data_IF_743612369970
#
_entry.id   IF_743612369970
#
_cell.length_a   1.000
_cell.length_b   1.000
_cell.length_c   1.000
_cell.angle_alpha   90.00
_cell.angle_beta   90.00
_cell.angle_gamma   90.00
#
_symmetry.space_group_name_H-M   'P 1'
#
loop_
_entity.id
_entity.type
_entity.pdbx_description
1 polymer ?
#
# COMPACT_ATOMS: atom_id res chain seq x y z
N UNK A 1 34.65 -1.85 -23.10
CA UNK A 1 35.00 -0.40 -22.56
C UNK A 1 33.28 -0.16 -22.62
N UNK A 2 32.90 0.16 -20.99
CA UNK A 2 32.12 0.72 -20.42
C UNK A 2 32.45 1.95 -20.73
N UNK A 3 31.79 2.68 -21.60
CA UNK A 3 31.51 4.36 -21.50
C UNK A 3 30.78 4.98 -20.14
N UNK A 4 31.04 6.14 -19.20
CA UNK A 4 30.46 6.71 -18.75
C UNK A 4 28.57 6.84 -18.70
N UNK A 5 28.23 6.52 -19.81
CA UNK A 5 27.20 6.52 -20.19
C UNK A 5 26.48 5.37 -20.21
N UNK A 6 27.14 4.11 -20.31
CA UNK A 6 26.99 2.62 -20.16
C UNK A 6 26.48 2.41 -18.44
N UNK A 7 27.35 3.15 -17.77
CA UNK A 7 27.21 3.24 -16.60
C UNK A 7 26.07 4.00 -16.38
N UNK A 8 25.85 4.99 -16.88
CA UNK A 8 24.76 6.13 -16.11
C UNK A 8 22.80 5.23 -16.54
N UNK A 9 23.23 4.30 -17.98
CA UNK A 9 22.26 3.82 -18.49
C UNK A 9 21.82 2.42 -17.59
N UNK A 10 22.83 1.37 -17.11
CA UNK A 10 23.14 0.82 -16.14
C UNK A 10 22.02 0.72 -14.25
N UNK A 11 22.93 2.05 -14.10
CA UNK A 11 21.60 2.43 -13.33
C UNK A 11 20.45 3.20 -13.65
N UNK A 12 20.23 3.73 -14.26
CA UNK A 12 18.38 3.66 -14.53
C UNK A 12 18.02 2.53 -14.88
N UNK A 13 18.25 1.55 -15.55
CA UNK A 13 17.90 0.24 -15.77
C UNK A 13 17.89 -0.97 -14.46
N UNK A 14 18.72 -0.18 -13.42
CA UNK A 14 18.35 -0.93 -12.42
C UNK A 14 17.99 -0.08 -11.39
N UNK A 15 16.71 1.09 -11.90
CA UNK A 15 15.91 1.93 -10.76
C UNK A 15 17.17 2.22 -9.83
N UNK A 16 18.79 2.66 -9.62
CA UNK A 16 19.13 2.95 -8.89
C UNK A 16 19.42 4.94 -9.03
N UNK A 17 18.09 5.61 -8.97
CA UNK A 17 17.72 6.42 -9.17
C UNK A 17 18.64 7.84 -8.29
N UNK A 18 18.89 7.04 -6.93
CA UNK A 18 19.98 8.52 -6.07
C UNK A 18 20.97 8.40 -6.79
N UNK A 19 21.43 7.20 -6.84
CA UNK A 19 22.87 6.97 -7.25
C UNK A 19 23.39 8.13 -8.95
N UNK A 20 22.22 7.76 -9.48
CA UNK A 20 21.98 8.39 -11.42
C UNK A 20 21.50 9.58 -10.86
N UNK A 21 21.54 10.50 -9.62
CA UNK A 21 20.85 12.19 -9.84
C UNK A 21 22.38 12.33 -9.10
N UNK A 22 23.03 11.62 -8.37
CA UNK A 22 24.30 12.05 -7.91
C UNK A 22 25.26 12.30 -8.87
N UNK A 23 25.40 11.60 -10.06
CA UNK A 23 26.51 11.60 -11.12
C UNK A 23 25.76 11.88 -12.07
N UNK A 24 24.52 12.10 -12.37
CA UNK A 24 24.12 13.11 -13.64
C UNK A 24 24.81 14.56 -13.50
N UNK A 25 24.60 15.23 -14.05
CA UNK A 25 25.13 16.87 -14.49
C UNK A 25 24.23 17.07 -14.86
N UNK A 26 22.99 17.23 -15.00
CA UNK A 26 21.81 17.75 -15.89
C UNK A 26 21.05 17.78 -14.51
N UNK A 27 20.12 18.75 -14.55
CA UNK A 27 18.94 19.13 -14.28
C UNK A 27 17.41 18.48 -14.61
N UNK A 28 17.44 18.14 -15.86
CA UNK A 28 16.59 17.20 -16.12
C UNK A 28 16.93 16.09 -15.67
N UNK A 29 17.25 15.48 -15.58
CA UNK A 29 18.18 13.85 -15.29
C UNK A 29 17.95 14.20 -14.21
N UNK A 30 18.29 14.88 -12.98
CA UNK A 30 17.93 14.98 -11.93
C UNK A 30 17.07 15.31 -11.01
N UNK A 31 16.04 15.90 -11.89
CA UNK A 31 14.33 16.36 -11.39
C UNK A 31 13.67 14.74 -11.56
N UNK A 32 14.13 14.28 -12.75
CA UNK A 32 13.57 12.81 -13.07
C UNK A 32 13.55 11.47 -12.13
N UNK A 33 15.30 11.35 -11.76
CA UNK A 33 15.64 10.87 -10.76
C UNK A 33 15.01 11.14 -9.45
N UNK A 34 14.97 12.28 -9.20
CA UNK A 34 14.41 12.82 -7.31
C UNK A 34 12.63 12.24 -7.47
N UNK A 35 11.93 12.55 -8.67
CA UNK A 35 10.71 11.63 -8.80
C UNK A 35 10.62 10.17 -8.96
N UNK A 36 11.60 9.57 -9.16
CA UNK A 36 11.62 7.85 -9.56
C UNK A 36 11.87 7.47 -8.04
N UNK A 37 13.20 8.10 -7.63
CA UNK A 37 13.59 7.92 -6.16
C UNK A 37 12.35 8.32 -5.04
N UNK A 38 11.65 9.06 -5.62
CA UNK A 38 10.49 9.40 -4.16
C UNK A 38 8.99 8.11 -4.35
N UNK A 39 8.91 7.54 -5.54
CA UNK A 39 7.83 6.78 -5.88
C UNK A 39 8.82 5.52 -5.25
N UNK A 40 9.91 5.07 -5.45
CA UNK A 40 10.85 3.88 -4.59
C UNK A 40 10.48 3.95 -3.36
N UNK A 41 11.05 5.40 -2.91
CA UNK A 41 10.99 5.21 -1.15
C UNK A 41 9.64 5.14 -0.50
N UNK A 42 8.06 4.87 -1.51
CA UNK A 42 7.09 5.18 -0.94
C UNK A 42 6.40 6.89 -0.44
N UNK A 43 7.34 7.47 -0.47
CA UNK A 43 6.85 9.06 0.24
C UNK A 43 5.90 9.70 -0.57
N UNK A 44 4.65 9.18 -0.21
CA UNK A 44 3.53 9.64 -0.93
C UNK A 44 2.80 11.39 -0.63
N UNK A 45 3.66 11.66 0.55
CA UNK A 45 3.47 13.21 -0.03
C UNK A 45 3.75 13.74 -0.77
N UNK A 46 5.27 13.41 -1.02
CA UNK A 46 6.06 14.46 -2.47
C UNK A 46 5.39 14.16 -3.63
N UNK A 47 4.93 13.18 -3.76
CA UNK A 47 4.85 12.51 -5.32
C UNK A 47 4.14 13.57 -6.32
N UNK A 48 3.49 14.72 -5.80
CA UNK A 48 3.02 16.41 -6.23
C UNK A 48 3.83 17.12 -6.40
N UNK A 49 4.75 17.14 -6.10
CA UNK A 49 5.84 18.41 -6.60
C UNK A 49 5.58 18.50 -7.95
N UNK A 50 6.31 19.77 -8.68
CA UNK A 50 5.73 19.74 -9.88
C UNK A 50 7.05 19.37 -10.63
N UNK A 51 7.25 18.21 -10.68
CA UNK A 51 8.31 17.36 -11.37
C UNK A 51 7.72 17.70 -13.15
N UNK A 52 8.34 19.22 -13.51
CA UNK A 52 7.18 19.49 -15.18
C UNK A 52 8.57 18.85 -16.52
N UNK A 53 9.34 18.48 -15.51
CA UNK A 53 10.20 17.25 -16.66
C UNK A 53 10.35 16.24 -16.67
N UNK A 54 9.16 15.24 -16.07
CA UNK A 54 8.49 13.86 -16.14
C UNK A 54 7.24 14.18 -17.10
N UNK A 55 7.20 13.16 -17.99
CA UNK A 55 6.47 13.02 -18.98
C UNK A 55 4.48 12.74 -17.96
N UNK A 56 3.87 14.23 -18.43
CA UNK A 56 2.51 14.06 -18.21
C UNK A 56 1.80 12.72 -17.69
N UNK A 57 2.06 11.52 -18.26
CA UNK A 57 1.37 10.51 -18.15
C UNK A 57 1.82 9.44 -16.97
N UNK A 58 3.44 9.84 -17.23
CA UNK A 58 3.55 9.14 -15.84
C UNK A 58 3.33 9.99 -14.68
N UNK A 59 3.51 11.06 -14.28
CA UNK A 59 2.74 12.23 -12.79
C UNK A 59 1.16 11.64 -12.82
N UNK A 60 0.78 11.69 -13.91
CA UNK A 60 -1.06 10.67 -13.36
C UNK A 60 -1.05 10.06 -12.78
N UNK A 61 -0.20 9.22 -13.46
CA UNK A 61 -0.04 7.32 -12.39
C UNK A 61 0.25 7.38 -11.42
N UNK A 62 1.44 8.23 -10.97
CA UNK A 62 1.70 8.62 -9.33
C UNK A 62 0.77 9.55 -8.64
N UNK A 63 0.30 10.34 -9.48
CA UNK A 63 -1.13 11.14 -8.53
C UNK A 63 -1.89 9.93 -8.20
N UNK A 64 -2.62 8.87 -8.89
CA UNK A 64 -3.23 8.09 -8.97
C UNK A 64 -3.09 7.18 -7.54
N UNK A 65 -1.89 7.26 -6.84
CA UNK A 65 -0.77 6.25 -5.83
C UNK A 65 -0.86 7.31 -4.57
N UNK A 66 -1.34 8.11 -4.82
CA UNK A 66 -0.83 9.39 -3.61
C UNK A 66 -2.20 9.77 -2.80
N UNK A 67 -1.88 9.49 -1.71
CA UNK A 67 -3.02 10.49 -0.73
C UNK A 67 -3.04 11.65 -0.40
N UNK A 68 -4.44 11.94 -0.85
CA UNK A 68 -4.76 13.65 -0.98
C UNK A 68 -4.46 14.01 0.37
N UNK A 69 -3.25 15.24 0.25
CA UNK A 69 -2.69 16.36 1.73
C UNK A 69 -4.02 16.77 2.48
N UNK A 70 -5.21 17.53 1.63
CA UNK A 70 -6.10 17.71 2.34
C UNK A 70 -7.28 17.36 1.71
N UNK A 71 -7.91 17.69 2.85
CA UNK A 71 -9.88 16.97 2.61
C UNK A 71 -10.26 17.43 1.40
N UNK A 72 -10.29 17.99 0.42
CA UNK A 72 -10.84 18.96 -0.68
C UNK A 72 -10.22 18.69 -1.95
N UNK A 73 -8.84 18.05 -1.69
CA UNK A 73 -7.63 17.90 -2.92
C UNK A 73 -8.53 17.06 -4.10
N UNK A 74 -8.34 17.08 -5.10
CA UNK A 74 -8.79 17.06 -6.07
C UNK A 74 -7.59 16.26 -7.54
N UNK A 75 -7.55 14.81 -7.94
CA UNK A 75 -7.96 14.03 -7.80
C UNK A 75 -7.70 13.35 -6.37
N UNK A 76 -8.75 12.74 -5.67
CA UNK A 76 -8.96 12.04 -4.61
C UNK A 76 -7.70 10.77 -4.89
N UNK A 77 -6.62 10.83 -5.84
CA UNK A 77 -5.88 9.57 -5.66
C UNK A 77 -6.20 8.09 -4.64
N UNK A 78 -5.01 7.98 -4.64
CA UNK A 78 -5.40 6.37 -3.80
C UNK A 78 -7.07 6.16 -2.79
N UNK A 79 -7.03 7.56 -2.19
CA UNK A 79 -8.74 6.73 -1.75
C UNK A 79 -9.87 6.73 -2.70
N UNK A 80 -9.39 7.33 -3.88
CA UNK A 80 -10.50 6.52 -4.71
C UNK A 80 -10.09 5.42 -5.30
N UNK A 81 -9.57 4.83 -5.42
CA UNK A 81 -8.55 3.45 -5.53
C UNK A 81 -7.10 3.16 -4.97
N UNK A 82 -7.42 1.78 -4.01
CA UNK A 82 -5.90 1.35 -3.71
C UNK A 82 -5.35 0.65 -4.55
N UNK A 83 -6.07 -0.07 -5.79
CA UNK A 83 -5.34 -0.38 -6.74
C UNK A 83 -4.26 -0.29 -7.60
N UNK A 84 -4.26 0.95 -8.06
CA UNK A 84 -3.25 1.48 -8.18
C UNK A 84 -1.93 1.94 -7.23
N UNK A 85 -2.35 2.23 -6.16
CA UNK A 85 -1.39 2.11 -5.43
C UNK A 85 -0.33 0.79 -4.64
N UNK A 86 -1.22 -0.09 -4.82
CA UNK A 86 -0.83 -1.36 -4.99
C UNK A 86 -0.17 -1.99 -5.76
N UNK A 87 -0.25 -2.03 -7.37
CA UNK A 87 0.19 -1.88 -8.39
C UNK A 87 1.72 -1.67 -8.16
N UNK A 88 1.98 -0.01 -7.61
CA UNK A 88 3.03 0.61 -7.07
C UNK A 88 4.08 -0.32 -6.03
N UNK A 89 3.17 -0.51 -5.10
CA UNK A 89 3.91 -1.40 -3.93
C UNK A 89 4.56 -2.63 -4.77
N UNK A 90 3.89 -3.61 -5.16
CA UNK A 90 4.17 -4.48 -5.72
C UNK A 90 5.34 -4.72 -7.05
N UNK A 91 5.54 -3.38 -7.71
CA UNK A 91 6.68 -2.97 -8.62
C UNK A 91 7.63 -2.19 -7.30
N UNK A 92 7.86 -2.15 -6.71
CA UNK A 92 8.26 -1.37 -5.46
C UNK A 92 9.46 -2.95 -4.71
N UNK A 93 7.82 -3.59 -4.29
CA UNK A 93 8.37 -5.00 -3.97
C UNK A 93 9.51 -5.76 -4.60
N UNK A 94 9.08 -6.16 -5.54
CA UNK A 94 10.27 -6.56 -6.84
C UNK A 94 11.09 -5.62 -7.23
N UNK A 95 11.40 -4.90 -7.35
CA UNK A 95 12.79 -3.61 -6.96
C UNK A 95 13.49 -4.06 -6.45
N UNK A 96 12.95 -3.96 -5.09
CA UNK A 96 13.53 -4.10 -3.81
C UNK A 96 14.45 -5.22 -3.36
N UNK A 97 13.22 -6.66 -4.03
CA UNK A 97 13.52 -7.54 -3.87
C UNK A 97 14.95 -8.13 -4.99
N UNK A 98 14.93 -7.31 -5.96
CA UNK A 98 15.90 -8.06 -7.28
C UNK A 98 17.50 -7.16 -6.70
N UNK A 99 17.37 -6.12 -5.82
CA UNK A 99 18.62 -5.40 -5.45
C UNK A 99 19.21 -5.25 -4.14
N UNK A 100 18.36 -6.32 -3.98
CA UNK A 100 18.39 -6.96 -2.69
C UNK A 100 18.39 -6.12 -1.40
N UNK A 101 17.33 -5.28 -1.28
CA UNK A 101 17.18 -4.35 -0.46
C UNK A 101 15.75 -4.60 0.23
N UNK A 102 16.51 -5.82 1.48
CA UNK A 102 15.04 -7.00 1.98
C UNK A 102 14.68 -6.38 3.24
N UNK A 103 15.36 -4.96 3.40
CA UNK A 103 14.39 -4.18 4.83
C UNK A 103 13.66 -3.14 4.35
N UNK A 104 13.62 -2.11 3.83
CA UNK A 104 12.62 -1.73 2.64
C UNK A 104 11.43 -2.12 2.36
N UNK A 105 11.68 -3.41 1.54
CA UNK A 105 10.81 -4.24 1.22
C UNK A 105 10.05 -4.88 2.15
N UNK A 106 10.25 -5.32 3.32
CA UNK A 106 9.99 -5.84 4.06
C UNK A 106 8.87 -4.50 4.74
N UNK A 107 9.10 -3.63 4.43
CA UNK A 107 8.58 -2.25 5.08
C UNK A 107 7.34 -1.63 3.84
N UNK A 108 7.58 -1.99 2.83
CA UNK A 108 6.43 -2.26 1.93
C UNK A 108 5.32 -3.40 1.95
N UNK A 109 5.76 -4.52 2.46
CA UNK A 109 5.06 -5.29 2.75
C UNK A 109 4.15 -5.21 3.66
N UNK A 110 4.84 -4.09 4.95
CA UNK A 110 4.07 -3.97 5.89
C UNK A 110 3.00 -3.26 5.35
N UNK A 111 3.44 -2.17 5.31
CA UNK A 111 2.57 -0.77 4.73
C UNK A 111 0.88 -1.62 3.45
N UNK A 112 1.99 -2.52 2.59
CA UNK A 112 0.31 -3.40 2.13
C UNK A 112 -0.55 -3.93 2.79
N UNK A 113 0.02 -4.73 4.20
CA UNK A 113 -0.74 -5.06 4.85
C UNK A 113 -1.87 -4.81 5.66
N UNK A 114 -1.31 -3.19 5.85
CA UNK A 114 -1.84 -2.23 7.11
C UNK A 114 -3.51 -1.66 6.22
N UNK A 115 -3.16 -1.63 5.35
CA UNK A 115 -4.32 -1.41 3.99
C UNK A 115 -5.46 -2.43 2.94
N UNK A 116 -4.86 -3.50 3.00
CA UNK A 116 -5.30 -4.71 2.72
C UNK A 116 -7.16 -4.84 3.26
N UNK A 117 -6.96 -4.29 4.29
CA UNK A 117 -8.59 -4.15 5.02
C UNK A 117 -9.28 -3.49 3.89
N UNK A 118 -8.97 -2.47 3.57
CA UNK A 118 -9.05 -1.02 2.98
C UNK A 118 -9.87 -1.62 1.19
N UNK A 119 -8.52 -2.21 0.88
CA UNK A 119 -8.42 -2.87 -0.48
C UNK A 119 -9.76 -3.65 -1.16
N UNK A 120 -9.68 -4.68 0.35
CA UNK A 120 -11.41 -5.81 0.66
C UNK A 120 -12.56 -5.01 0.65
N UNK A 121 -12.65 -3.56 1.00
CA UNK A 121 -13.62 -3.09 1.63
C UNK A 121 -13.92 -1.93 0.15
N UNK A 122 -12.86 -1.67 -1.02
CA UNK A 122 -13.51 -1.15 -2.01
C UNK A 122 -14.95 -1.44 -3.05
N UNK A 123 -14.66 -2.66 -3.39
CA UNK A 123 -16.25 -2.94 -3.75
C UNK A 123 -17.62 -2.79 -3.24
N UNK A 124 -17.33 -2.87 -2.02
CA UNK A 124 -18.82 -2.48 -1.14
C UNK A 124 -18.44 -0.76 -0.99
N UNK A 125 -17.72 -0.37 -0.72
CA UNK A 125 -17.56 1.50 -0.54
C UNK A 125 -17.76 2.14 -1.76
N UNK A 126 -16.82 1.61 -3.00
CA UNK A 126 -16.89 1.93 -4.12
C UNK A 126 -15.75 3.30 -4.06
N UNK A 127 -14.71 2.98 -3.15
CA UNK A 127 -13.59 3.79 -2.99
C UNK A 127 -12.41 3.12 -1.30
N UNK A 128 -11.49 4.06 -1.42
CA UNK A 128 -10.70 3.71 -0.63
C UNK A 128 -10.90 3.69 0.36
N UNK A 129 -11.67 3.79 1.52
CA UNK A 129 -12.07 4.56 3.07
C UNK A 129 -11.68 5.97 3.03
N UNK A 130 -12.44 6.71 1.70
CA UNK A 130 -12.44 8.23 2.01
C UNK A 130 -12.90 8.57 3.08
N UNK A 131 -12.47 9.23 4.21
CA UNK A 131 -13.50 9.93 5.34
C UNK A 131 -14.09 11.10 4.66
N UNK A 132 -14.16 11.11 3.61
CA UNK A 132 -15.83 12.45 3.07
C UNK A 132 -17.09 11.14 2.59
N UNK A 133 -16.50 10.38 2.74
CA UNK A 133 -17.07 9.18 1.64
C UNK A 133 -18.19 8.33 2.56
N UNK A 134 -17.90 7.97 3.56
CA UNK A 134 -18.03 7.41 4.98
C UNK A 134 -19.83 6.73 4.65
N UNK A 135 -20.16 5.93 4.60
CA UNK A 135 -21.84 5.47 4.52
C UNK A 135 -22.78 5.86 5.45
N UNK A 136 -23.38 6.14 5.55
CA UNK A 136 -24.43 6.91 7.07
C UNK A 136 -24.90 4.86 7.89
N UNK A 137 -24.86 4.63 7.61
CA UNK A 137 -24.92 3.08 7.97
C UNK A 137 -23.82 2.82 9.21
N UNK A 138 -22.69 3.70 9.48
CA UNK A 138 -21.50 3.49 10.24
C UNK A 138 -21.89 4.36 11.37
N UNK A 139 -22.90 5.42 10.94
CA UNK A 139 -23.35 6.40 12.46
C UNK A 139 -24.51 5.43 12.66
N UNK A 140 -25.35 5.29 12.18
CA UNK A 140 -27.18 4.51 12.32
C UNK A 140 -27.20 4.69 13.92
N UNK A 141 -28.55 4.28 14.41
CA UNK A 141 -29.05 4.48 15.78
C UNK A 141 -28.40 2.80 15.86
N UNK A 142 -28.15 2.08 17.12
CA UNK A 142 -27.42 1.03 17.29
C UNK A 142 -26.11 0.63 16.31
N UNK A 143 -25.31 1.52 15.99
CA UNK A 143 -24.12 1.76 15.60
C UNK A 143 -23.35 1.94 16.83
N UNK A 144 -22.26 0.92 17.23
CA UNK A 144 -21.39 1.49 18.47
C UNK A 144 -19.84 1.84 17.58
N UNK A 145 -19.55 2.12 15.91
CA UNK A 145 -18.32 2.34 15.47
C UNK A 145 -18.16 3.98 15.80
N UNK A 146 -16.91 3.73 16.45
CA UNK A 146 -16.49 5.52 16.38
C UNK A 146 -16.82 5.56 17.81
N UNK A 147 -17.89 4.81 18.56
CA UNK A 147 -18.32 5.18 20.05
C UNK A 147 -17.23 4.82 20.92
N UNK A 148 -16.59 5.83 21.94
CA UNK A 148 -15.54 5.63 22.36
C UNK A 148 -15.71 5.50 23.86
N UNK A 149 -15.21 4.36 24.25
CA UNK A 149 -15.49 3.88 25.85
C UNK A 149 -16.23 2.87 25.62
N UNK A 150 -17.02 2.13 24.65
CA UNK A 150 -18.06 1.15 24.59
C UNK A 150 -17.32 0.03 24.89
N UNK A 151 -17.76 -0.95 26.19
CA UNK A 151 -17.31 -2.09 26.38
C UNK A 151 -17.74 -3.36 25.73
N UNK A 152 -18.85 -3.40 24.89
CA UNK A 152 -19.33 -4.09 24.32
C UNK A 152 -18.97 -4.17 22.83
N UNK A 153 -18.31 -3.48 22.54
CA UNK A 153 -17.37 -3.04 21.16
C UNK A 153 -16.08 -4.36 21.52
N UNK A 154 -16.06 -5.06 20.38
CA UNK A 154 -14.42 -5.26 19.87
C UNK A 154 -13.13 -4.47 19.92
N UNK A 155 -13.64 -3.76 19.32
CA UNK A 155 -12.64 -2.59 19.25
C UNK A 155 -11.72 -2.14 20.35
N UNK A 156 -10.55 -1.74 20.35
CA UNK A 156 -9.41 -1.47 21.46
C UNK A 156 -9.73 -0.06 21.44
N UNK A 157 -9.28 0.51 22.35
CA UNK A 157 -9.34 2.36 22.42
C UNK A 157 -8.61 3.11 21.55
N UNK A 158 -7.05 2.38 21.36
CA UNK A 158 -6.96 2.95 20.16
C UNK A 158 -7.88 3.22 18.39
N UNK A 159 -8.17 1.45 18.36
CA UNK A 159 -9.58 1.88 17.17
C UNK A 159 -11.01 2.34 17.51
N UNK A 160 -11.26 2.45 18.61
CA UNK A 160 -12.55 3.47 18.34
C UNK A 160 -12.24 4.88 18.68
N UNK A 161 -10.69 5.13 19.13
CA UNK A 161 -10.63 6.95 18.66
C UNK A 161 -10.21 6.99 17.02
N UNK A 162 -9.24 6.16 16.35
CA UNK A 162 -9.43 6.05 15.05
C UNK A 162 -10.85 6.22 14.26
N UNK A 163 -11.75 5.02 14.99
CA UNK A 163 -12.80 5.46 14.11
C UNK A 163 -13.86 6.40 14.49
N UNK A 164 -13.80 6.62 15.67
CA UNK A 164 -14.35 8.13 15.65
C UNK A 164 -13.74 9.32 14.81
N UNK A 165 -12.73 9.23 14.85
CA UNK A 165 -11.97 10.75 14.26
C UNK A 165 -11.68 10.51 12.83
N UNK A 166 -12.27 9.39 12.59
CA UNK A 166 -12.53 8.84 10.63
C UNK A 166 -13.59 9.28 10.41
N UNK A 167 -14.53 9.55 10.99
CA UNK A 167 -15.95 10.33 10.38
C UNK A 167 -16.38 11.70 10.67
N UNK A 168 -15.66 12.05 11.25
CA UNK A 168 -15.18 13.92 11.41
C UNK A 168 -14.26 14.31 10.38
N UNK A 169 -12.36 13.73 10.58
CA UNK A 169 -11.89 14.47 10.22
C UNK A 169 -11.90 14.88 8.23
N UNK A 170 -12.37 14.80 8.08
CA UNK A 170 -13.42 15.47 6.54
C UNK A 170 -13.77 16.66 6.53
N UNK A 171 -13.83 17.20 7.42
CA UNK A 171 -14.08 18.60 8.27
C UNK A 171 -13.12 19.37 9.01
N UNK A 172 -11.75 18.61 9.39
CA UNK A 172 -10.89 19.23 9.88
C UNK A 172 -9.70 19.64 9.23
N UNK A 173 -9.26 20.85 9.77
CA UNK A 173 -7.84 21.74 8.35
C UNK A 173 -7.01 20.52 8.07
N UNK A 174 -6.11 21.42 7.32
CA UNK A 174 -5.22 20.43 6.13
C UNK A 174 -4.17 19.86 7.43
N UNK A 175 -4.12 20.16 8.56
CA UNK A 175 -2.56 19.37 9.38
C UNK A 175 -3.45 18.23 10.14
N UNK A 176 -4.57 18.29 10.73
CA UNK A 176 -5.84 17.78 11.20
C UNK A 176 -5.94 16.18 10.45
N UNK A 177 -5.94 16.78 9.18
CA UNK A 177 -5.75 15.66 7.75
C UNK A 177 -4.90 14.83 7.98
N UNK A 178 -3.78 15.13 7.42
CA UNK A 178 -2.41 14.85 7.49
C UNK A 178 -1.96 14.19 9.11
N UNK A 179 -2.12 14.53 10.17
CA UNK A 179 -2.26 13.81 11.09
C UNK A 179 -2.90 12.89 11.24
N UNK A 180 -4.11 12.34 10.44
CA UNK A 180 -5.02 11.63 10.88
C UNK A 180 -4.52 10.00 9.88
N UNK A 181 -3.89 10.79 8.52
CA UNK A 181 -3.59 9.56 7.55
C UNK A 181 -2.23 9.18 8.28
N UNK A 182 -1.24 10.13 8.85
CA UNK A 182 0.16 9.62 9.68
C UNK A 182 -0.05 8.90 10.60
N UNK A 183 -1.55 8.60 11.41
CA UNK A 183 -1.25 7.91 12.91
C UNK A 183 -2.96 7.20 12.75
N UNK A 184 -3.79 7.11 12.35
CA UNK A 184 -4.93 6.54 12.18
C UNK A 184 -5.70 5.81 11.08
N UNK A 185 -5.51 6.30 10.18
CA UNK A 185 -5.81 5.45 8.99
C UNK A 185 -5.89 4.22 8.35
N UNK A 186 -5.06 3.58 8.85
CA UNK A 186 -4.36 2.46 9.04
C UNK A 186 -5.40 1.41 9.85
N UNK A 187 -5.48 2.28 11.35
CA UNK A 187 -6.09 1.32 12.26
C UNK A 187 -7.65 1.57 12.08
N UNK A 188 -8.50 2.43 11.16
CA UNK A 188 -9.42 2.34 10.57
C UNK A 188 -9.81 1.13 9.60
N UNK A 189 -8.65 0.64 9.07
CA UNK A 189 -8.72 -0.51 7.88
C UNK A 189 -8.99 -1.60 8.97
N UNK A 190 -8.25 -2.04 9.65
CA UNK A 190 -8.15 -3.27 10.95
C UNK A 190 -10.07 -2.93 11.35
N UNK A 191 -10.08 -1.75 11.81
CA UNK A 191 -11.35 -1.56 12.42
C UNK A 191 -12.43 -2.35 11.61
N UNK A 192 -12.56 -1.58 10.43
CA UNK A 192 -13.51 -2.18 9.56
C UNK A 192 -13.67 -3.21 9.41
N UNK A 193 -12.56 -4.25 9.18
CA UNK A 193 -12.21 -5.45 9.03
C UNK A 193 -12.93 -6.60 10.44
N UNK A 194 -12.67 -5.90 11.18
CA UNK A 194 -12.82 -7.00 12.70
C UNK A 194 -14.69 -6.50 12.45
N UNK A 195 -14.81 -5.49 11.91
CA UNK A 195 -16.41 -5.10 12.11
C UNK A 195 -17.39 -5.88 10.95
N UNK A 196 -16.96 -6.39 10.30
CA UNK A 196 -17.46 -7.61 8.79
C UNK A 196 -16.86 -8.87 9.31
N UNK A 197 -15.77 -9.28 9.71
CA UNK A 197 -15.24 -10.41 9.78
C UNK A 197 -15.17 -10.99 10.96
N UNK A 198 -15.05 -10.72 12.42
CA UNK A 198 -14.28 -11.32 13.37
C UNK A 198 -15.19 -10.47 14.77
N UNK A 199 -16.45 -9.78 14.81
CA UNK A 199 -17.13 -8.90 15.62
C UNK A 199 -17.75 -9.79 16.53
N UNK A 200 -17.53 -10.03 17.69
CA UNK A 200 -18.45 -11.19 18.74
C UNK A 200 -19.79 -10.70 19.11
N UNK A 201 -19.57 -9.56 19.36
CA UNK A 201 -21.27 -8.95 19.42
C UNK A 201 -21.40 -7.66 18.52
N UNK A 202 -21.61 -8.23 17.28
CA UNK A 202 -22.57 -7.22 15.92
C UNK A 202 -23.00 -5.89 16.70
N UNK A 203 -23.13 -5.01 15.71
CA UNK A 203 -23.81 -4.28 15.71
C UNK A 203 -24.72 -3.52 14.66
N UNK A 204 -25.14 -2.09 14.51
CA UNK A 204 -25.73 -2.23 13.06
C UNK A 204 -24.78 -1.18 12.08
N UNK A 205 -23.19 -1.46 12.58
CA UNK A 205 -22.22 -0.68 11.96
C UNK A 205 -22.22 -0.95 10.49
N UNK A 206 -22.40 -2.09 10.24
CA UNK A 206 -22.27 -2.53 8.92
C UNK A 206 -23.80 -3.55 8.06
N UNK A 207 -24.40 -2.36 8.41
CA UNK A 207 -25.96 -2.84 8.09
C UNK A 207 -26.37 -2.74 7.03
N UNK A 208 -25.63 -1.40 6.50
CA UNK A 208 -25.44 -0.93 4.70
C UNK A 208 -25.16 -1.83 3.78
N UNK A 209 -24.63 -2.73 4.64
CA UNK A 209 -23.83 -4.02 3.98
C UNK A 209 -24.75 -4.81 2.97
N UNK A 210 -25.52 -5.50 1.88
CA UNK A 210 -26.72 -6.24 1.90
C UNK A 210 -25.75 -8.01 2.27
N UNK A 211 -26.78 -8.88 2.86
CA UNK A 211 -25.70 -9.83 3.93
C UNK A 211 -25.45 -10.60 2.38
N UNK A 212 -25.55 -11.23 1.50
CA UNK A 212 -25.03 -11.74 0.43
C UNK A 212 -23.29 -11.30 0.55
N UNK A 213 -23.48 -9.47 -0.16
CA UNK A 213 -21.98 -9.24 0.06
C UNK A 213 -21.48 -8.66 0.99
N UNK A 214 -22.10 -9.48 2.33
CA UNK A 214 -21.18 -9.26 3.61
C UNK A 214 -20.54 -10.27 3.62
N UNK A 215 -21.12 -11.24 3.58
CA UNK A 215 -20.63 -12.63 3.79
C UNK A 215 -19.12 -12.81 3.26
N UNK A 216 -19.07 -12.67 1.69
CA UNK A 216 -17.78 -12.31 0.89
C UNK A 216 -16.91 -11.70 0.84
N UNK A 217 -16.96 -10.34 1.33
CA UNK A 217 -16.64 -9.10 2.33
C UNK A 217 -15.58 -9.62 3.41
N UNK A 218 -16.75 -10.16 4.23
CA UNK A 218 -16.13 -10.97 5.74
C UNK A 218 -15.08 -12.34 5.50
N UNK A 219 -15.00 -12.49 4.55
CA UNK A 219 -14.07 -13.55 3.85
C UNK A 219 -12.62 -12.89 3.46
N UNK A 220 -12.76 -12.17 2.49
CA UNK A 220 -11.66 -11.26 1.88
C UNK A 220 -10.87 -10.32 3.32
N UNK A 221 -11.91 -9.75 4.05
CA UNK A 221 -11.51 -9.02 5.36
C UNK A 221 -10.66 -10.10 6.19
N UNK A 222 -11.29 -11.14 6.41
CA UNK A 222 -10.31 -12.23 7.06
C UNK A 222 -9.27 -12.62 6.63
N UNK A 223 -9.34 -13.28 5.51
CA UNK A 223 -7.81 -13.33 4.44
C UNK A 223 -6.75 -11.69 5.17
N UNK A 224 -7.47 -10.78 4.86
CA UNK A 224 -6.97 -9.20 4.72
C UNK A 224 -5.84 -9.25 6.22
N UNK A 225 -6.68 -9.65 7.27
CA UNK A 225 -6.61 -9.59 8.77
C UNK A 225 -5.16 -10.67 8.93
N UNK A 226 -5.79 -11.58 8.56
CA UNK A 226 -4.49 -12.97 8.50
C UNK A 226 -3.17 -12.57 7.86
N UNK A 227 -3.11 -12.25 7.05
CA UNK A 227 -2.09 -11.67 6.27
C UNK A 227 -0.99 -11.00 6.43
N UNK A 228 -1.77 -9.74 7.79
CA UNK A 228 -0.85 -8.89 8.29
C UNK A 228 -0.55 -9.69 9.72
N UNK A 229 -1.38 -10.64 10.47
CA UNK A 229 -0.40 -11.58 11.15
C UNK A 229 0.23 -12.84 10.82
N UNK A 230 0.79 -12.57 9.67
CA UNK A 230 2.12 -13.79 8.49
C UNK A 230 3.17 -13.71 9.12
N UNK A 231 4.32 -14.63 9.07
CA UNK A 231 5.35 -14.53 9.61
C UNK A 231 6.28 -13.31 8.62
N UNK A 232 5.66 -13.48 7.18
CA UNK A 232 6.54 -12.52 6.64
C UNK A 232 6.38 -11.20 6.82
N UNK A 233 5.15 -10.61 7.17
CA UNK A 233 4.81 -9.18 7.42
C UNK A 233 5.60 -8.89 9.22
N UNK A 234 5.73 -10.12 9.79
CA UNK A 234 6.19 -9.78 11.10
C UNK A 234 7.80 -9.87 11.28
N UNK A 235 8.50 -9.92 9.95
CA UNK A 235 9.85 -9.73 9.64
C UNK A 235 10.30 -8.45 10.24
N UNK A 236 9.31 -7.40 10.27
CA UNK A 236 9.34 -5.61 10.18
C UNK A 236 9.81 -5.74 11.63
N UNK A 237 9.14 -6.69 11.75
CA UNK A 237 9.15 -6.32 14.01
C UNK A 237 9.63 -7.42 14.69
N UNK A 238 10.24 -8.45 13.77
CA UNK A 238 11.81 -9.48 14.29
C UNK A 238 12.78 -8.79 14.36
N UNK A 239 13.35 -7.94 14.85
CA UNK A 239 14.13 -7.07 15.38
C UNK A 239 14.51 -7.19 16.82
N UNK A 240 14.09 -8.51 17.54
CA UNK A 240 14.17 -8.07 18.97
C UNK A 240 16.33 -8.21 19.45
N UNK A 241 15.68 -7.23 20.40
CA UNK A 241 17.03 -7.21 21.37
C UNK A 241 17.54 -8.19 21.56
N UNK A 242 18.85 -8.81 21.33
CA UNK A 242 19.57 -10.14 21.26
C UNK A 242 19.92 -10.44 20.17
N UNK A 243 20.80 -10.09 20.06
CA UNK A 243 22.13 -10.53 18.53
C UNK A 243 21.45 -10.34 17.36
N UNK A 244 21.34 -9.69 16.70
CA UNK A 244 21.57 -8.97 15.17
C UNK A 244 20.97 -7.79 14.51
N UNK A 245 21.74 -6.92 14.30
CA UNK A 245 21.01 -5.57 13.64
C UNK A 245 20.80 -6.39 12.22
N UNK A 246 20.12 -7.52 11.88
CA UNK A 246 20.26 -8.33 10.54
C UNK A 246 19.33 -7.78 9.87
N UNK A 247 19.34 -7.30 8.70
CA UNK A 247 18.82 -7.33 7.15
C UNK A 247 18.01 -8.56 7.20
N UNK A 248 16.78 -8.58 7.04
CA UNK A 248 16.36 -10.11 6.39
C UNK A 248 17.03 -10.79 5.43
N UNK A 249 17.35 -12.17 5.11
CA UNK A 249 18.20 -12.57 3.92
C UNK A 249 17.21 -12.68 3.28
N UNK A 250 17.43 -13.30 1.61
CA UNK A 250 16.43 -13.82 0.77
C UNK A 250 15.68 -14.84 0.78
N UNK A 251 17.11 -15.72 1.89
CA UNK A 251 15.99 -17.26 2.00
C UNK A 251 15.19 -16.76 3.05
N UNK A 252 15.62 -16.05 4.33
CA UNK A 252 14.49 -16.23 5.43
C UNK A 252 13.37 -15.50 4.98
N UNK A 253 13.59 -14.08 3.87
CA UNK A 253 12.09 -13.94 3.29
C UNK A 253 11.23 -15.01 2.93
N UNK A 254 11.82 -16.19 2.05
CA UNK A 254 11.02 -17.21 1.45
C UNK A 254 10.47 -17.95 2.23
N UNK A 255 11.19 -18.55 3.10
CA UNK A 255 11.12 -19.63 3.91
C UNK A 255 9.85 -18.73 4.77
N UNK A 256 10.04 -17.63 5.60
CA UNK A 256 8.87 -16.54 6.24
C UNK A 256 7.54 -16.50 5.11
N UNK A 257 7.80 -16.69 3.84
CA UNK A 257 6.87 -16.30 2.84
C UNK A 257 6.00 -17.64 2.53
N UNK A 258 6.49 -18.51 2.62
CA UNK A 258 6.06 -20.09 2.26
C UNK A 258 4.91 -20.45 3.67
N UNK A 259 5.73 -20.06 4.71
CA UNK A 259 4.94 -20.46 6.11
C UNK A 259 3.89 -19.30 6.10
N UNK A 260 3.94 -18.75 5.66
CA UNK A 260 3.02 -16.97 5.36
C UNK A 260 1.23 -18.32 4.39
N UNK A 261 2.29 -18.45 3.25
CA UNK A 261 1.07 -19.07 2.19
C UNK A 261 0.43 -20.38 2.60
N UNK A 262 1.45 -21.43 3.48
CA UNK A 262 0.54 -22.35 4.60
C UNK A 262 -0.68 -21.84 5.33
N UNK A 263 -0.58 -20.78 6.32
CA UNK A 263 -1.81 -20.42 6.61
C UNK A 263 -2.64 -19.85 5.51
N UNK A 264 -2.51 -18.98 4.84
CA UNK A 264 -3.39 -18.04 3.72
C UNK A 264 -4.37 -19.29 3.09
N UNK A 265 -3.66 -20.63 2.52
CA UNK A 265 -3.98 -21.48 1.33
C UNK A 265 -5.04 -22.07 2.13
N UNK A 266 -5.26 -21.82 3.31
CA UNK A 266 -6.59 -22.69 4.54
C UNK A 266 -8.11 -21.81 4.12
N UNK A 267 -8.03 -21.33 3.50
CA UNK A 267 -9.37 -20.38 3.09
C UNK A 267 -9.39 -20.07 1.32
N UNK A 268 -10.66 -20.14 1.19
CA UNK A 268 -10.57 -19.72 -0.27
C UNK A 268 -10.63 -18.91 -0.61
N UNK A 269 -10.22 -17.77 -0.08
CA UNK A 269 -9.64 -16.66 -0.87
C UNK A 269 -8.47 -16.39 -1.00
N UNK A 270 -7.70 -17.16 0.74
CA UNK A 270 -6.03 -16.92 0.49
C UNK A 270 -5.75 -18.06 0.09
N UNK A 271 -6.25 -19.22 -0.67
CA UNK A 271 -5.66 -20.07 -1.69
C UNK A 271 -5.05 -19.69 -2.98
N UNK A 272 -5.34 -18.14 -3.11
CA UNK A 272 -4.51 -17.62 -4.41
C UNK A 272 -3.39 -16.99 -3.67
N UNK A 273 -2.91 -17.29 -3.01
CA UNK A 273 -1.24 -17.07 -2.35
C UNK A 273 -0.38 -17.58 -2.90
N UNK A 274 -1.06 -19.48 -3.09
CA UNK A 274 -0.56 -20.51 -3.48
C UNK A 274 -0.35 -20.64 -4.98
N UNK A 275 -0.64 -19.28 -5.74
CA UNK A 275 -0.47 -19.66 -7.28
C UNK A 275 1.10 -19.21 -7.64
N UNK A 276 1.97 -19.54 -8.44
CA UNK A 276 3.08 -19.74 -9.02
C UNK A 276 2.88 -18.67 -10.21
N UNK A 277 2.77 -17.27 -9.89
CA UNK A 277 2.74 -16.21 -10.56
C UNK A 277 3.73 -15.63 -11.67
N UNK A 278 4.95 -15.93 -11.59
CA UNK A 278 6.27 -15.99 -11.42
C UNK A 278 7.05 -14.59 -10.41
N UNK A 279 6.16 -13.95 -10.01
CA UNK A 279 6.43 -12.96 -8.53
C UNK A 279 7.31 -13.02 -8.11
N UNK A 280 8.58 -12.61 -7.74
CA UNK A 280 9.55 -13.20 -6.41
C UNK A 280 9.00 -13.22 -5.12
N UNK A 281 7.75 -13.18 -4.75
CA UNK A 281 6.69 -13.85 -3.85
C UNK A 281 5.88 -13.97 -4.29
N UNK A 282 5.81 -15.54 -4.73
CA UNK A 282 4.91 -16.50 -5.85
C UNK A 282 3.41 -16.39 -5.15
N UNK A 283 2.45 -15.87 -5.85
CA UNK A 283 0.93 -15.71 -5.39
C UNK A 283 0.79 -14.58 -4.79
N UNK A 284 1.37 -13.26 -4.67
CA UNK A 284 1.79 -12.42 -4.01
C UNK A 284 0.64 -11.10 -4.56
N UNK A 285 0.65 -11.30 -5.55
CA UNK A 285 -0.37 -10.47 -6.69
C UNK A 285 -1.75 -11.13 -6.86
N UNK A 286 -1.72 -12.08 -6.88
CA UNK A 286 -2.94 -13.04 -6.75
C UNK A 286 -3.24 -13.20 -5.91
N UNK A 287 -3.13 -12.69 -4.35
CA UNK A 287 -3.79 -12.61 -3.34
C UNK A 287 -3.78 -11.73 -3.16
N UNK A 288 -3.60 -10.58 -3.62
CA UNK A 288 -4.43 -8.81 -3.66
C UNK A 288 -5.36 -9.03 -4.50
N UNK A 289 -5.26 -9.56 -5.44
CA UNK A 289 -6.33 -9.71 -6.80
C UNK A 289 -7.83 -10.17 -6.25
N UNK A 290 -7.35 -11.47 -5.52
CA UNK A 290 -8.33 -11.97 -4.73
C UNK A 290 -9.31 -11.58 -3.38
N UNK A 291 -8.37 -11.01 -2.59
CA UNK A 291 -8.58 -9.95 -1.36
C UNK A 291 -9.46 -8.68 -2.22
N UNK A 292 -9.06 -7.59 -3.08
CA UNK A 292 -9.83 -6.88 -3.70
C UNK A 292 -10.92 -7.41 -4.92
N UNK A 293 -10.81 -8.40 -5.05
CA UNK A 293 -12.21 -9.06 -5.93
C UNK A 293 -12.31 -8.20 -7.20
N UNK A 294 -10.91 -7.85 -8.21
CA UNK A 294 -10.30 -7.69 -8.80
C UNK A 294 -8.94 -7.64 -9.40
N UNK A 295 -8.77 -7.37 -10.86
CA UNK A 295 -7.09 -7.86 -10.74
C UNK A 295 -6.23 -6.65 -10.00
N UNK A 296 -5.33 -7.18 -9.57
CA UNK A 296 -4.16 -6.16 -9.07
C UNK A 296 -2.71 -6.64 -9.52
N UNK A 297 -2.01 -6.26 -10.44
CA UNK A 297 -0.69 -6.61 -10.94
C UNK A 297 0.16 -5.50 -10.63
N UNK A 298 1.58 -6.31 -10.75
CA UNK A 298 2.73 -5.00 -10.70
C UNK A 298 2.56 -4.09 -11.54
N UNK A 299 2.73 -2.81 -11.25
CA UNK A 299 2.54 -1.79 -12.02
C UNK A 299 3.99 -1.49 -13.03
N UNK A 300 4.08 -0.97 -13.56
CA UNK A 300 5.41 -0.58 -14.74
C UNK A 300 5.71 1.44 -14.32
N UNK A 301 4.89 1.93 -13.22
CA UNK A 301 5.56 2.91 -13.45
C UNK A 301 7.20 3.96 -13.44
N UNK A 302 7.80 2.86 -12.37
CA UNK A 302 9.31 2.90 -12.10
C UNK A 302 10.15 2.72 -12.98
N UNK A 303 9.63 1.41 -13.69
CA UNK A 303 10.20 0.46 -15.38
C UNK A 303 10.17 1.36 -16.36
N UNK A 304 8.78 2.39 -16.34
CA UNK A 304 8.36 3.47 -17.36
C UNK A 304 9.48 4.70 -17.03
N UNK A 305 9.67 4.70 -15.69
CA UNK A 305 10.68 5.75 -15.24
C UNK A 305 12.18 5.90 -15.60
N UNK A 306 12.44 4.99 -15.49
CA UNK A 306 13.80 3.84 -16.03
C UNK A 306 14.23 4.37 -17.71
N UNK A 307 13.09 3.86 -18.17
CA UNK A 307 12.97 3.94 -19.57
C UNK A 307 13.07 5.19 -20.10
N UNK A 308 12.46 5.98 -19.59
CA UNK A 308 12.25 7.56 -19.99
C UNK A 308 14.02 8.12 -19.62
N UNK A 309 14.36 7.97 -18.76
CA UNK A 309 15.97 7.99 -18.00
C UNK A 309 16.64 7.97 -19.04
N UNK A 310 16.37 6.12 -19.48
CA UNK A 310 17.58 5.77 -20.60
C UNK A 310 17.14 6.66 -21.88
N UNK A 311 16.16 7.03 -21.98
CA UNK A 311 15.90 8.05 -23.54
C UNK A 311 17.00 9.31 -23.89
N UNK A 312 16.68 9.95 -22.42
CA UNK A 312 17.37 11.34 -21.90
C UNK A 312 19.09 10.89 -21.92
N UNK A 313 19.37 10.43 -21.01
CA UNK A 313 20.91 9.46 -21.43
C UNK A 313 21.42 9.54 -22.80
N UNK A 314 20.90 8.64 -23.22
CA UNK A 314 20.92 8.44 -25.19
C UNK A 314 20.76 10.06 -26.13
N UNK A 315 20.08 10.47 -25.64
CA UNK A 315 19.76 11.61 -26.64
C UNK A 315 20.70 12.87 -26.42
N UNK A 316 22.00 12.95 -25.09
CA UNK A 316 22.97 13.85 -25.01
C UNK A 316 24.33 13.79 -25.33
N UNK A 317 23.77 12.40 -26.28
CA UNK A 317 25.09 12.09 -26.85
C UNK A 317 25.33 12.24 -28.78
N UNK A 318 24.32 13.11 -29.35
CA UNK A 318 24.68 13.19 -30.38
C UNK A 318 24.56 14.85 -30.56
#
# INVERSE_FOLDING_TARGET
MHSVQDVLVTLARRHAFADLEALADDPEIEAVCEFGQRLLSLDAEDFAVEARQVPPALRRRARACTMPQTPREQPRGALESLRPAYGLLLEVIEVRWHRRELSPMVAALHIASEYLPLLAFEPALGHAGDPARWPAGLTAPGSRFGVIGDRECDHTKPEQSAANRTLRVAGEPAEGWRAYFDRQHSQVAGALATCVADCRNPCAAMDWVAPDRRDDLALRSRVALAFADTPLVRLRHAAPVGHGFGVPSPEEVLDAWQRSRLVLGKTEVGRAATEEDGFPLPGLPSLFSAVSAAPVAPSTLLADIAAHLETLLRARTG
#
